data_IF_034871471603
#
_entry.id   IF_034871471603
#
_cell.length_a   1.000
_cell.length_b   1.000
_cell.length_c   1.000
_cell.angle_alpha   90.00
_cell.angle_beta   90.00
_cell.angle_gamma   90.00
#
_symmetry.space_group_name_H-M   'P 1'
#
loop_
_entity.id
_entity.type
_entity.pdbx_description
1 polymer ?
#
# COMPACT_ATOMS: atom_id res chain seq x y z
N UNK A 1 -0.07 -14.57 -21.85
CA UNK A 1 0.42 -14.75 -20.01
C UNK A 1 -0.48 -13.49 -19.87
N UNK A 2 -1.26 -13.73 -19.17
CA UNK A 2 -2.22 -12.73 -18.04
C UNK A 2 -1.36 -11.94 -17.11
N UNK A 3 -0.84 -11.12 -16.97
CA UNK A 3 -0.22 -10.50 -15.30
C UNK A 3 -2.12 -10.75 -14.50
N UNK A 4 -1.84 -11.49 -13.62
CA UNK A 4 -2.57 -11.88 -12.47
C UNK A 4 -2.96 -10.25 -11.69
N UNK A 5 -3.74 -9.38 -11.88
CA UNK A 5 -3.62 -7.92 -11.01
C UNK A 5 -4.24 -8.70 -9.96
N UNK A 6 -3.74 -8.67 -8.38
CA UNK A 6 -3.88 -8.83 -7.23
C UNK A 6 -4.00 -7.29 -6.78
N UNK A 7 -4.69 -7.03 -5.79
CA UNK A 7 -5.18 -6.09 -5.01
C UNK A 7 -5.29 -6.68 -3.30
N UNK A 8 -4.79 -5.87 -2.69
CA UNK A 8 -4.69 -6.41 -0.96
C UNK A 8 -4.82 -5.15 -0.22
N UNK A 9 -5.52 -5.46 1.07
CA UNK A 9 -6.21 -4.51 1.95
C UNK A 9 -4.87 -4.85 2.84
N UNK A 10 -4.68 -3.92 3.31
CA UNK A 10 -3.37 -3.99 5.13
C UNK A 10 -4.83 -3.05 6.09
N UNK A 11 -4.58 -3.65 7.03
CA UNK A 11 -5.67 -2.43 8.11
C UNK A 11 -4.43 -2.16 8.86
N UNK A 12 -4.83 -0.95 9.49
CA UNK A 12 -3.99 -0.10 9.99
C UNK A 12 -2.90 -0.65 11.58
N UNK A 13 -1.97 -0.57 11.28
CA UNK A 13 -0.77 -1.10 12.03
C UNK A 13 -0.42 -2.38 12.17
N UNK A 14 -1.31 -3.05 10.83
CA UNK A 14 -0.74 -4.27 10.83
C UNK A 14 0.53 -4.23 9.16
N UNK A 15 0.90 -5.26 8.97
CA UNK A 15 2.21 -5.48 7.85
C UNK A 15 1.82 -6.84 7.12
N UNK A 16 1.52 -6.83 5.67
CA UNK A 16 1.39 -7.85 4.60
C UNK A 16 2.71 -8.48 4.62
N UNK A 17 3.71 -9.65 4.73
CA UNK A 17 4.19 -10.48 4.25
C UNK A 17 3.90 -10.77 3.04
N UNK A 18 4.71 -10.19 1.93
CA UNK A 18 4.46 -11.19 0.34
C UNK A 18 6.24 -11.50 -0.19
N UNK A 19 5.98 -12.98 -0.43
CA UNK A 19 7.43 -13.65 -0.83
C UNK A 19 6.85 -13.77 -2.33
N UNK A 20 7.05 -13.19 -3.53
CA UNK A 20 7.22 -13.42 -4.88
C UNK A 20 7.47 -15.05 -5.22
N UNK A 21 6.74 -15.69 -6.37
CA UNK A 21 7.23 -16.60 -6.34
C UNK A 21 8.61 -17.08 -7.43
N UNK A 22 8.97 -17.79 -7.26
CA UNK A 22 10.49 -17.91 -8.59
C UNK A 22 10.22 -17.73 -9.68
N UNK A 23 11.48 -16.35 -10.15
CA UNK A 23 11.38 -15.87 -11.41
C UNK A 23 10.00 -14.94 -11.62
N UNK A 24 9.11 -14.11 -10.40
CA UNK A 24 8.46 -13.64 -10.49
C UNK A 24 8.97 -12.29 -9.42
N UNK A 25 8.24 -10.70 -9.89
CA UNK A 25 8.60 -10.06 -9.30
C UNK A 25 7.11 -9.31 -9.12
N UNK A 26 6.86 -8.39 -7.95
CA UNK A 26 6.10 -7.99 -7.71
C UNK A 26 6.23 -6.46 -7.81
N UNK A 27 5.57 -5.65 -8.82
CA UNK A 27 5.13 -4.53 -9.14
C UNK A 27 4.38 -3.81 -8.31
N UNK A 28 4.15 -2.87 -7.51
CA UNK A 28 3.55 -1.66 -7.00
C UNK A 28 3.43 -0.75 -7.69
N UNK A 29 1.91 -0.55 -8.22
CA UNK A 29 1.14 0.47 -9.15
C UNK A 29 0.42 1.44 -8.71
N UNK A 30 0.03 0.95 -7.35
CA UNK A 30 -0.93 2.08 -6.29
C UNK A 30 -0.90 1.52 -5.07
N UNK A 31 -1.49 2.36 -4.02
CA UNK A 31 -2.37 2.38 -3.09
C UNK A 31 -3.17 3.53 -2.90
N UNK A 32 -4.84 3.23 -2.45
CA UNK A 32 -5.34 4.13 -2.09
C UNK A 32 -6.16 3.93 -0.22
N UNK A 33 -6.94 4.82 0.35
CA UNK A 33 -7.62 4.62 1.46
C UNK A 33 -8.92 3.82 1.25
N UNK A 34 -8.76 2.47 2.11
CA UNK A 34 -9.90 1.99 1.80
C UNK A 34 -10.93 2.93 2.37
N UNK A 35 -12.29 2.11 2.79
CA UNK A 35 -13.52 3.13 3.65
C UNK A 35 -13.12 3.48 4.75
N UNK A 36 -13.16 4.85 4.73
CA UNK A 36 -12.96 5.93 5.82
C UNK A 36 -14.77 6.18 6.61
N UNK A 37 -14.88 5.72 7.67
CA UNK A 37 -16.09 6.16 8.61
C UNK A 37 -15.68 7.72 8.68
N UNK A 38 -16.76 8.54 8.85
CA UNK A 38 -17.15 10.05 9.53
C UNK A 38 -16.16 10.62 10.03
N UNK A 39 -16.48 9.45 10.88
CA UNK A 39 -16.34 9.63 12.79
C UNK A 39 -14.53 9.80 12.84
N UNK A 40 -13.83 8.99 11.82
CA UNK A 40 -12.34 9.15 11.83
C UNK A 40 -12.08 9.60 10.64
N UNK A 41 -12.62 10.37 10.29
CA UNK A 41 -11.85 11.36 9.29
C UNK A 41 -10.85 12.20 10.08
N UNK A 42 -9.35 12.34 9.09
CA UNK A 42 -8.51 12.78 9.37
C UNK A 42 -7.29 12.42 9.40
N UNK A 43 -6.91 11.28 10.14
CA UNK A 43 -5.51 10.97 10.34
C UNK A 43 -4.66 10.46 9.22
N UNK A 44 -3.74 11.34 8.67
CA UNK A 44 -3.19 10.56 8.04
C UNK A 44 -2.12 9.33 8.09
N UNK A 45 -2.62 8.69 7.08
CA UNK A 45 -1.69 7.55 7.50
C UNK A 45 -0.93 7.37 6.30
N UNK A 46 0.68 7.10 6.97
CA UNK A 46 2.05 6.80 6.41
C UNK A 46 2.06 5.18 5.94
N UNK A 47 2.37 5.25 4.93
CA UNK A 47 2.75 3.53 4.04
C UNK A 47 4.37 3.92 4.11
N UNK A 48 4.70 2.32 4.01
CA UNK A 48 5.79 2.01 4.47
C UNK A 48 6.03 0.61 3.69
N UNK A 49 6.87 0.07 3.16
CA UNK A 49 7.41 -1.04 2.46
C UNK A 49 8.87 -1.18 3.13
N UNK A 50 9.07 -2.68 3.61
CA UNK A 50 10.18 -3.53 4.06
C UNK A 50 10.85 -4.19 2.83
N UNK A 51 11.83 -3.91 2.79
CA UNK A 51 12.71 -4.83 2.02
C UNK A 51 14.32 -5.43 2.81
N UNK A 52 14.02 -6.45 3.25
CA UNK A 52 14.92 -7.21 4.04
C UNK A 52 14.81 -6.70 5.71
N UNK A 53 16.12 -5.36 5.77
CA UNK A 53 16.34 -4.89 7.12
C UNK A 53 16.12 -3.74 6.91
N UNK A 54 15.84 -2.89 5.38
CA UNK A 54 15.47 -1.49 5.32
C UNK A 54 13.64 -1.50 5.01
N UNK A 55 13.11 -0.11 6.23
CA UNK A 55 12.02 0.08 6.08
C UNK A 55 12.11 1.88 5.46
N UNK A 56 10.96 1.76 4.30
CA UNK A 56 10.80 3.08 3.38
C UNK A 56 9.80 3.48 3.53
N UNK A 57 9.58 4.69 3.22
CA UNK A 57 8.35 5.30 3.10
C UNK A 57 8.09 5.31 1.94
N UNK A 58 6.80 4.56 1.54
CA UNK A 58 6.39 5.17 0.74
C UNK A 58 5.15 6.59 0.00
N UNK A 59 4.89 6.96 1.34
CA UNK A 59 4.11 7.88 0.64
C UNK A 59 3.29 8.34 2.25
N UNK A 60 2.33 9.00 2.37
CA UNK A 60 1.48 9.55 2.95
C UNK A 60 -0.20 10.16 2.75
N UNK A 61 -0.99 8.99 2.70
CA UNK A 61 -2.54 8.92 2.41
C UNK A 61 -3.21 10.10 3.44
N UNK A 62 -4.02 10.71 2.88
CA UNK A 62 -4.96 11.66 3.83
C UNK A 62 -6.31 11.52 3.03
N UNK A 63 -7.67 11.28 3.73
CA UNK A 63 -8.70 11.09 2.64
C UNK A 63 -9.51 12.69 2.37
N UNK A 64 -9.02 13.60 3.01
CA UNK A 64 -9.26 15.08 2.59
C UNK A 64 -8.45 15.53 1.03
N UNK A 65 -7.50 15.14 1.00
CA UNK A 65 -5.84 15.65 0.07
C UNK A 65 -5.49 14.89 -0.93
N UNK A 66 -4.90 13.33 -0.49
CA UNK A 66 -4.45 12.66 -1.25
C UNK A 66 -4.84 11.14 -0.85
N UNK A 67 -5.94 10.88 -1.28
CA UNK A 67 -7.04 9.39 -0.97
C UNK A 67 -5.70 8.18 -1.43
N UNK A 68 -4.94 8.29 -2.57
CA UNK A 68 -4.73 7.53 -3.15
C UNK A 68 -3.26 7.88 -4.14
N UNK A 69 -2.26 7.13 -4.08
CA UNK A 69 -0.93 7.07 -5.03
C UNK A 69 -0.48 6.22 -6.06
N UNK A 70 -0.40 6.79 -6.51
CA UNK A 70 0.37 5.93 -8.46
C UNK A 70 1.75 5.95 -7.75
N UNK A 71 2.32 4.44 -8.35
CA UNK A 71 3.89 3.90 -8.39
C UNK A 71 3.79 3.60 -9.62
N UNK A 72 5.47 3.36 -9.69
CA UNK A 72 6.16 2.11 -10.54
C UNK A 72 6.84 2.19 -9.85
N UNK A 73 6.92 1.16 -8.85
CA UNK A 73 7.83 0.11 -8.00
C UNK A 73 8.11 -1.17 -8.15
#
# INVERSE_FOLDING_TARGET
>A
MWSQRTSTEVKSGESLKVEPEDDKIIHLSAACLGEVSKDKGGEPVSLYVKIDNQKLQLGTLSSEKIPQISFDL
#
